data_IF_742118240055
#
_entry.id   IF_742118240055
#
_cell.length_a   1.000
_cell.length_b   1.000
_cell.length_c   1.000
_cell.angle_alpha   90.00
_cell.angle_beta   90.00
_cell.angle_gamma   90.00
#
_symmetry.space_group_name_H-M   'P 1'
#
loop_
_entity.id
_entity.type
_entity.pdbx_description
1 polymer ?
#
# COMPACT_ATOMS: atom_id res chain seq x y z
N UNK A 1 -16.56 -10.33 -1.85
CA UNK A 1 -16.17 -8.90 -0.97
C UNK A 1 -16.06 -9.58 0.28
N UNK A 2 -14.31 -9.32 0.91
CA UNK A 2 -14.56 -9.45 3.13
C UNK A 2 -15.79 -8.37 3.39
N UNK A 3 -16.52 -8.91 3.91
CA UNK A 3 -17.37 -7.90 4.75
C UNK A 3 -16.45 -6.92 5.65
N UNK A 4 -17.25 -5.98 5.64
CA UNK A 4 -16.27 -4.90 6.58
C UNK A 4 -15.81 -5.08 7.57
N UNK A 5 -16.33 -6.09 8.65
CA UNK A 5 -15.95 -6.43 10.27
C UNK A 5 -14.61 -7.44 9.39
N UNK A 6 -14.69 -8.05 8.74
CA UNK A 6 -13.61 -9.23 7.52
C UNK A 6 -11.85 -8.50 7.59
N UNK A 7 -12.45 -7.08 7.12
CA UNK A 7 -11.35 -6.24 7.26
C UNK A 7 -10.92 -5.85 7.58
N UNK A 8 -11.57 -5.54 9.12
CA UNK A 8 -11.43 -4.90 10.46
C UNK A 8 -10.73 -5.53 11.19
N UNK A 9 -10.71 -7.08 11.19
CA UNK A 9 -10.13 -7.98 11.68
C UNK A 9 -9.02 -8.44 11.23
N UNK A 10 -9.08 -8.82 9.86
CA UNK A 10 -7.53 -8.75 9.23
C UNK A 10 -6.21 -7.43 8.98
N UNK A 11 -7.45 -6.15 9.09
CA UNK A 11 -6.52 -5.13 9.45
C UNK A 11 -5.77 -5.08 11.39
N UNK A 12 -6.55 -5.28 12.01
CA UNK A 12 -5.91 -5.79 13.73
C UNK A 12 -4.86 -7.02 13.15
N UNK A 13 -5.24 -8.17 12.77
CA UNK A 13 -4.08 -8.86 12.83
C UNK A 13 -2.83 -8.44 12.41
N UNK A 14 -3.02 -7.69 10.96
CA UNK A 14 -1.40 -7.17 10.52
C UNK A 14 -0.79 -6.23 11.44
N UNK A 15 -1.68 -5.22 12.12
CA UNK A 15 -1.20 -4.68 13.24
C UNK A 15 -0.26 -5.40 14.26
N UNK A 16 -1.23 -6.28 14.61
CA UNK A 16 -0.34 -7.12 15.57
C UNK A 16 0.57 -7.83 15.64
N UNK A 17 0.96 -8.40 14.28
CA UNK A 17 2.14 -8.96 13.96
C UNK A 17 3.08 -8.20 13.72
N UNK A 18 2.95 -7.27 13.26
CA UNK A 18 3.71 -5.94 12.95
C UNK A 18 4.14 -5.75 14.38
N UNK A 19 3.61 -5.51 15.37
CA UNK A 19 3.59 -4.60 16.88
C UNK A 19 4.94 -6.01 17.32
N UNK A 20 4.47 -7.27 17.00
CA UNK A 20 5.46 -8.48 17.34
C UNK A 20 6.41 -8.74 16.67
N UNK A 21 6.98 -7.75 15.87
CA UNK A 21 8.22 -7.18 15.30
C UNK A 21 8.51 -8.57 14.07
N UNK A 22 7.18 -9.02 13.21
CA UNK A 22 7.34 -10.01 11.93
C UNK A 22 7.31 -8.36 10.81
N UNK A 23 7.79 -9.29 9.94
CA UNK A 23 7.75 -8.56 8.35
C UNK A 23 6.09 -9.06 7.70
N UNK A 24 5.50 -8.28 7.64
CA UNK A 24 4.02 -8.95 6.83
C UNK A 24 3.83 -8.41 5.32
N UNK A 25 3.59 -9.40 4.54
CA UNK A 25 4.07 -8.50 3.14
C UNK A 25 2.28 -8.53 2.58
N UNK A 26 1.77 -7.65 1.94
CA UNK A 26 0.86 -7.57 1.45
C UNK A 26 0.91 -6.88 0.13
N UNK A 27 0.05 -7.98 -0.67
CA UNK A 27 -0.59 -7.58 -2.39
C UNK A 27 -1.66 -7.16 -2.19
N UNK A 28 -2.32 -5.82 -2.45
CA UNK A 28 -3.57 -5.17 -2.91
C UNK A 28 -3.57 -3.94 -4.04
N UNK A 29 -4.89 -4.18 -4.09
CA UNK A 29 -5.19 -2.80 -5.22
C UNK A 29 -5.53 -1.86 -4.24
N UNK A 30 -6.34 -2.41 -3.29
CA UNK A 30 -7.08 -1.38 -2.29
C UNK A 30 -6.23 -0.37 -1.75
N UNK A 31 -5.34 0.54 -2.10
CA UNK A 31 -4.32 1.48 -1.12
C UNK A 31 -5.04 2.15 0.06
N UNK A 32 -6.21 2.54 -0.25
CA UNK A 32 -6.81 3.23 0.90
C UNK A 32 -7.50 2.25 1.88
N UNK A 33 -6.94 0.86 2.19
CA UNK A 33 -7.48 0.72 2.68
C UNK A 33 -6.25 -0.39 3.62
N UNK A 34 -4.67 0.05 3.06
CA UNK A 34 -3.64 -0.18 3.44
C UNK A 34 -3.08 1.09 4.17
N UNK A 35 -3.62 2.41 3.81
CA UNK A 35 -2.74 3.55 4.45
C UNK A 35 -2.44 4.21 5.62
N UNK A 36 -3.39 3.76 6.63
CA UNK A 36 -3.24 3.94 8.03
C UNK A 36 -1.73 3.36 8.43
N UNK A 37 -1.45 2.16 7.96
CA UNK A 37 -0.41 1.02 8.63
C UNK A 37 0.73 0.98 7.81
N UNK A 38 0.57 0.99 6.63
CA UNK A 38 2.09 0.63 5.80
C UNK A 38 3.16 1.54 6.32
N UNK A 39 4.09 1.27 5.82
CA UNK A 39 5.73 1.64 6.44
C UNK A 39 6.18 1.86 4.53
N UNK A 40 6.55 1.14 3.92
CA UNK A 40 6.77 1.13 2.68
C UNK A 40 5.80 0.41 1.51
N UNK A 41 5.86 1.17 0.31
CA UNK A 41 4.75 0.33 -0.86
C UNK A 41 5.87 0.40 -1.95
N UNK A 42 5.88 -0.61 -2.31
CA UNK A 42 6.45 -0.88 -3.50
C UNK A 42 5.74 -1.14 -4.83
N UNK A 43 5.64 0.02 -6.15
CA UNK A 43 4.30 -0.13 -6.96
C UNK A 43 5.03 -1.29 -8.34
N UNK A 44 4.39 -1.83 -8.63
CA UNK A 44 5.10 -2.93 -9.48
C UNK A 44 4.38 -2.65 -11.12
N UNK A 45 4.59 -2.29 -12.37
CA UNK A 45 4.23 -2.53 -13.43
C UNK A 45 5.14 -3.38 -14.17
N UNK A 46 4.77 -4.40 -15.54
CA UNK A 46 5.24 -5.42 -16.29
C UNK A 46 6.07 -6.45 -15.15
N UNK A 47 5.93 -6.86 -14.13
CA UNK A 47 7.07 -7.54 -13.17
C UNK A 47 8.08 -6.69 -12.73
N UNK A 48 8.17 -5.38 -13.08
CA UNK A 48 9.53 -4.48 -12.50
C UNK A 48 8.73 -3.78 -11.52
N UNK A 49 9.58 -3.28 -10.35
CA UNK A 49 9.78 -2.30 -9.54
C UNK A 49 9.59 -1.18 -10.03
N UNK A 50 8.26 -0.32 -10.67
CA UNK A 50 8.34 0.91 -11.51
C UNK A 50 8.47 2.18 -10.37
N UNK A 51 8.30 2.29 -8.70
CA UNK A 51 8.58 3.00 -7.97
C UNK A 51 8.68 2.13 -6.44
N UNK A 52 8.92 2.42 -5.82
CA UNK A 52 9.37 2.58 -4.15
C UNK A 52 8.99 3.74 -3.49
N UNK A 53 8.17 3.56 -2.47
CA UNK A 53 7.86 5.04 -1.65
C UNK A 53 7.96 4.35 -0.19
N UNK A 54 8.45 5.17 0.73
CA UNK A 54 8.12 5.51 2.12
C UNK A 54 6.74 6.00 2.66
N UNK A 55 6.52 5.66 3.65
CA UNK A 55 5.85 6.22 4.53
C UNK A 55 5.98 8.02 4.75
N UNK A 56 7.36 8.10 5.40
CA UNK A 56 8.02 9.08 5.67
C UNK A 56 8.76 10.05 4.51
N UNK A 57 8.72 9.57 3.29
CA UNK A 57 8.89 10.29 2.02
C UNK A 57 7.59 10.78 1.38
N UNK A 58 6.71 10.30 1.70
CA UNK A 58 5.22 10.61 1.11
C UNK A 58 4.92 11.59 2.01
N UNK A 59 4.49 11.46 3.03
CA UNK A 59 4.39 12.51 4.24
C UNK A 59 5.09 14.06 4.48
N UNK A 60 6.54 14.03 3.99
CA UNK A 60 7.25 14.87 3.67
C UNK A 60 7.17 15.34 2.32
N UNK A 61 5.88 15.06 1.49
CA UNK A 61 5.73 15.63 0.07
C UNK A 61 4.13 15.86 0.21
N UNK A 62 4.01 16.32 -1.24
CA UNK A 62 2.44 16.99 -1.62
C UNK A 62 2.03 15.79 -2.55
N UNK A 63 2.99 14.69 -2.56
CA UNK A 63 2.72 13.36 -3.21
C UNK A 63 1.23 12.60 -3.09
N UNK A 64 0.76 11.94 -2.83
CA UNK A 64 -0.06 11.23 -3.01
C UNK A 64 -0.03 9.70 -3.62
N UNK A 65 0.08 8.45 -2.72
CA UNK A 65 0.76 6.78 -2.76
C UNK A 65 -0.68 6.59 -4.17
N UNK A 66 -2.27 7.19 -3.93
CA UNK A 66 -3.06 6.57 -4.97
C UNK A 66 -2.78 7.02 -5.91
N UNK A 67 -2.63 8.54 -6.39
CA UNK A 67 -2.29 9.30 -7.45
C UNK A 67 -0.91 9.10 -8.29
N UNK A 68 0.21 8.51 -7.54
CA UNK A 68 1.25 7.91 -7.67
C UNK A 68 0.75 6.64 -8.57
N UNK A 69 0.46 6.01 -8.04
CA UNK A 69 -0.16 4.69 -8.40
C UNK A 69 -0.68 4.39 -10.06
N UNK A 70 -1.65 5.03 -9.83
CA UNK A 70 -2.54 5.50 -11.26
C UNK A 70 -1.44 5.81 -12.28
N UNK A 71 -0.99 7.11 -11.46
CA UNK A 71 0.18 7.94 -12.86
C UNK A 71 1.28 6.55 -13.37
N UNK A 72 1.95 5.88 -12.62
CA UNK A 72 2.39 4.53 -12.90
C UNK A 72 1.49 3.38 -13.80
N UNK A 73 0.50 3.37 -13.24
CA UNK A 73 -0.08 1.81 -14.00
C UNK A 73 -0.81 1.91 -15.06
N UNK A 74 -1.31 3.39 -15.26
CA UNK A 74 -2.07 3.64 -16.42
C UNK A 74 -1.52 4.83 -17.44
N UNK A 75 -0.24 5.48 -16.95
CA UNK A 75 0.40 6.45 -17.38
C UNK A 75 0.57 6.09 -19.08
N UNK A 76 0.45 5.13 -20.21
CA UNK A 76 0.71 4.44 -21.32
C UNK A 76 -0.56 4.15 -21.92
N UNK A 77 -1.94 4.23 -21.57
CA UNK A 77 -2.70 3.90 -22.05
C UNK A 77 -3.29 5.46 -22.98
N UNK A 78 -2.55 5.41 -24.30
CA UNK A 78 -2.99 6.16 -25.29
C UNK A 78 -2.75 5.75 -26.95
#
# INVERSE_FOLDING_TARGET
>A
GLDPHAIKELKNLIIEQKQAGNAVLISTHMLDSVAEFWDSANIMMEGKIAARRTRSEIAGSDENLEELFFAITEGDRK
#
